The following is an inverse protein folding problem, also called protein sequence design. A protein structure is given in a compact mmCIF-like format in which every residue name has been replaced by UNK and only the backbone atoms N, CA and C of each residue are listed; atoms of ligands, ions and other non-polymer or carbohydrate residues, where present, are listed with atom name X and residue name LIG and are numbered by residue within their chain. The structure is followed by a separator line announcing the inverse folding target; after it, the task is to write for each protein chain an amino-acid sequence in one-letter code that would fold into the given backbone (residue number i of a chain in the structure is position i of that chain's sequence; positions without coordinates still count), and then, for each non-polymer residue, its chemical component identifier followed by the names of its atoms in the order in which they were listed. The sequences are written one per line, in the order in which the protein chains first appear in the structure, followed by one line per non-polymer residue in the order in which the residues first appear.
data_IF_634268656728
#
_entry.id   IF_634268656728
#
_cell.length_a   1.000
_cell.length_b   1.000
_cell.length_c   1.000
_cell.angle_alpha   90.00
_cell.angle_beta   90.00
_cell.angle_gamma   90.00
#
_symmetry.space_group_name_H-M   'P 1'
#
loop_
_entity.id
_entity.type
_entity.pdbx_description
1 polymer ?
#
# COMPACT_ATOMS: atom_id res chain seq x y z
N UNK A 1 -3.16 -10.67 -9.50
CA UNK A 1 -3.28 -9.14 -8.76
C UNK A 1 -3.31 -8.01 -9.61
N UNK A 2 -4.15 -7.31 -9.63
CA UNK A 2 -3.41 -5.92 -10.02
C UNK A 2 -2.88 -5.62 -8.97
N UNK A 3 -1.70 -4.25 -8.59
CA UNK A 3 -1.28 -3.15 -7.84
C UNK A 3 -1.19 -1.80 -8.51
N UNK A 4 -2.16 -1.02 -8.07
CA UNK A 4 -1.58 0.03 -8.88
C UNK A 4 -1.59 1.30 -7.80
N UNK A 5 -0.64 2.37 -8.14
CA UNK A 5 -0.23 3.31 -6.84
C UNK A 5 -0.15 4.87 -7.92
N UNK A 6 -0.56 5.89 -7.15
CA UNK A 6 -0.52 6.93 -7.88
C UNK A 6 0.85 7.88 -7.25
N UNK A 7 1.86 8.23 -8.23
CA UNK A 7 3.06 8.44 -8.05
C UNK A 7 3.38 9.81 -9.04
N UNK A 8 2.88 10.71 -8.89
CA UNK A 8 3.16 11.61 -10.40
C UNK A 8 4.59 12.18 -11.01
N UNK A 9 5.49 12.54 -9.59
CA UNK A 9 7.06 12.58 -9.75
C UNK A 9 7.68 11.78 -9.28
N UNK A 10 7.31 10.04 -9.19
CA UNK A 10 7.98 8.84 -9.34
C UNK A 10 9.19 8.73 -10.60
N UNK A 11 10.07 8.50 -10.65
CA UNK A 11 10.99 7.60 -12.23
C UNK A 11 10.49 5.89 -11.94
N UNK A 12 10.65 5.45 -10.69
CA UNK A 12 10.43 3.96 -10.86
C UNK A 12 9.72 3.83 -9.27
N UNK A 13 9.15 2.68 -9.94
CA UNK A 13 8.17 2.06 -8.02
C UNK A 13 8.47 0.49 -8.51
N UNK A 14 8.70 0.09 -7.40
CA UNK A 14 8.99 -1.21 -7.41
C UNK A 14 7.56 -1.61 -5.99
N UNK A 15 6.81 -2.66 -5.74
CA UNK A 15 5.93 -4.05 -5.28
C UNK A 15 6.57 -4.88 -4.69
N UNK A 16 6.40 -4.15 -3.59
CA UNK A 16 7.61 -5.57 -2.57
C UNK A 16 6.36 -6.84 -2.41
N UNK A 17 6.90 -7.99 -2.56
CA UNK A 17 6.03 -9.08 -1.75
C UNK A 17 6.20 -9.76 -0.39
N UNK A 18 5.71 -9.81 0.41
CA UNK A 18 5.99 -10.50 1.22
C UNK A 18 5.02 -11.79 1.79
N UNK A 19 6.02 -12.24 2.51
CA UNK A 19 5.11 -14.00 2.94
C UNK A 19 4.04 -13.77 3.92
N UNK A 20 4.54 -12.92 5.41
CA UNK A 20 3.27 -12.63 5.64
C UNK A 20 3.26 -11.38 6.37
N UNK A 21 2.83 -10.64 7.05
CA UNK A 21 2.76 -9.62 8.03
C UNK A 21 4.28 -9.12 8.76
N UNK A 22 4.39 -9.90 9.32
CA UNK A 22 5.90 -9.63 10.46
C UNK A 22 7.08 -10.44 9.23
N UNK A 23 7.02 -10.48 8.22
CA UNK A 23 7.74 -10.66 7.31
C UNK A 23 8.96 -10.08 7.41
N UNK A 24 10.46 -9.99 7.55
CA UNK A 24 11.29 -9.01 7.36
C UNK A 24 11.95 -8.47 6.11
N UNK A 25 11.71 -9.16 5.54
CA UNK A 25 11.97 -9.44 4.03
C UNK A 25 11.30 -9.26 3.07
N UNK A 26 11.08 -8.62 1.94
CA UNK A 26 10.32 -9.30 0.84
C UNK A 26 10.97 -10.43 -0.35
N UNK A 27 9.70 -11.66 -0.33
CA UNK A 27 10.24 -12.92 -1.15
C UNK A 27 10.09 -12.58 -2.73
N UNK A 28 9.49 -11.59 -3.52
CA UNK A 28 10.16 -10.96 -4.00
C UNK A 28 9.63 -9.21 -4.24
N UNK A 29 10.45 -9.18 -5.09
CA UNK A 29 10.51 -7.34 -5.63
C UNK A 29 10.41 -7.60 -7.24
N UNK A 30 9.23 -6.46 -7.74
CA UNK A 30 8.11 -6.34 -8.65
C UNK A 30 8.67 -4.97 -9.33
N UNK A 31 10.07 -4.51 -10.13
CA UNK A 31 9.81 -2.96 -10.61
C UNK A 31 9.00 -2.91 -11.68
N UNK A 32 8.01 -1.83 -11.54
CA UNK A 32 7.33 -0.87 -12.62
C UNK A 32 8.50 0.42 -13.48
N UNK A 33 8.60 0.20 -14.81
CA UNK A 33 9.17 0.95 -15.49
C UNK A 33 8.37 1.84 -15.94
N UNK A 34 8.66 2.81 -17.25
CA UNK A 34 7.90 3.41 -17.83
C UNK A 34 6.84 2.84 -18.57
N UNK A 35 6.52 2.07 -19.04
CA UNK A 35 5.88 0.97 -19.44
C UNK A 35 4.90 0.38 -18.49
N UNK A 36 4.67 0.27 -17.51
CA UNK A 36 3.61 0.03 -16.21
C UNK A 36 3.31 1.52 -15.65
N UNK A 37 3.09 2.41 -16.63
CA UNK A 37 2.72 4.07 -16.49
C UNK A 37 1.55 4.66 -16.94
N UNK A 38 0.28 5.08 -16.45
CA UNK A 38 -0.47 5.55 -17.27
C UNK A 38 -1.10 6.71 -16.89
N UNK A 39 -0.31 8.15 -16.96
CA UNK A 39 -0.75 9.50 -16.14
C UNK A 39 0.32 9.47 -15.28
N UNK A 40 -0.36 9.51 -13.84
CA UNK A 40 0.14 9.86 -12.84
C UNK A 40 -0.52 8.22 -12.11
N UNK A 41 -0.55 7.19 -12.66
CA UNK A 41 -0.57 6.41 -12.22
C UNK A 41 0.17 5.12 -12.32
N UNK A 42 1.14 4.20 -11.14
CA UNK A 42 1.88 2.78 -11.68
C UNK A 42 1.10 1.93 -11.55
N UNK A 43 1.32 0.78 -12.50
CA UNK A 43 0.53 -0.69 -12.46
C UNK A 43 1.17 -1.46 -13.23
N UNK A 44 0.72 -2.71 -12.41
CA UNK A 44 1.54 -4.03 -12.80
C UNK A 44 0.74 -5.10 -12.23
N UNK A 45 0.25 -5.97 -12.97
CA UNK A 45 -0.55 -7.00 -13.22
C UNK A 45 0.66 -8.40 -12.57
N UNK A 46 0.33 -9.04 -11.25
CA UNK A 46 1.41 -9.81 -10.85
C UNK A 46 0.51 -11.57 -10.07
N UNK A 47 1.47 -12.35 -11.47
CA UNK A 47 0.94 -13.63 -10.95
C UNK A 47 1.48 -14.51 -9.83
N UNK A 48 0.40 -15.58 -9.67
CA UNK A 48 0.95 -16.10 -8.54
C UNK A 48 0.25 -15.32 -7.23
N UNK A 49 0.70 -14.17 -6.76
CA UNK A 49 -0.27 -13.76 -5.76
C UNK A 49 -1.97 -14.29 -5.36
N UNK A 50 -1.85 -14.66 -4.33
CA UNK A 50 -3.00 -14.76 -3.72
C UNK A 50 -3.73 -14.18 -2.77
N UNK A 51 -4.67 -14.44 -2.32
CA UNK A 51 -5.48 -13.55 -0.86
C UNK A 51 -4.41 -13.49 0.56
N UNK A 52 -4.28 -12.74 0.95
CA UNK A 52 -3.27 -12.76 2.10
C UNK A 52 -1.65 -12.74 2.10
N UNK A 53 -1.53 -12.40 0.60
CA UNK A 53 -0.38 -11.91 0.66
C UNK A 53 -0.44 -10.33 0.96
N UNK A 54 1.10 -10.07 1.81
CA UNK A 54 1.25 -8.93 1.97
C UNK A 54 1.96 -8.53 1.11
N UNK A 55 2.34 -6.67 1.09
CA UNK A 55 2.79 -6.06 -0.22
C UNK A 55 3.07 -4.88 1.01
N UNK A 56 3.95 -3.97 0.17
CA UNK A 56 4.20 -2.32 0.62
C UNK A 56 4.90 -2.12 -0.87
N UNK A 57 4.55 -0.68 -1.33
CA UNK A 57 5.54 -0.06 -2.66
C UNK A 57 6.99 0.92 -2.14
N UNK A 58 7.82 0.49 -2.54
CA UNK A 58 9.29 1.41 -2.91
C UNK A 58 9.11 2.30 -3.80
N UNK A 59 9.30 3.80 -3.27
CA UNK A 59 9.16 4.76 -4.74
C UNK A 59 10.45 5.64 -5.10
N UNK A 60 10.93 5.87 -6.33
CA UNK A 60 11.91 6.76 -6.35
C UNK A 60 11.94 7.69 -7.28
N UNK A 61 12.19 8.65 -7.32
CA UNK A 61 11.67 10.41 -7.72
C UNK A 61 13.37 11.08 -7.19
N UNK A 62 13.13 12.60 -7.99
CA UNK A 62 14.11 13.52 -7.76
C UNK A 62 13.80 13.72 -5.99
N UNK A 63 15.05 13.95 -5.58
CA UNK A 63 15.09 14.70 -4.38
C UNK A 63 14.87 16.11 -4.31
N UNK A 64 13.62 16.72 -3.33
CA UNK A 64 13.95 18.58 -4.34
C UNK A 64 13.61 19.07 -2.70
N UNK A 65 14.44 20.06 -2.37
CA UNK A 65 14.82 20.91 -1.01
C UNK A 65 13.46 21.38 -1.12
N UNK A 66 12.61 21.26 0.07
CA UNK A 66 11.08 22.06 0.55
C UNK A 66 10.38 21.26 -0.64
N UNK A 67 10.31 20.13 -1.46
CA UNK A 67 9.36 19.24 -1.77
C UNK A 67 8.83 18.13 -1.90
N UNK A 68 7.95 17.50 -2.03
CA UNK A 68 7.99 15.98 -1.93
C UNK A 68 9.52 15.47 -2.64
N UNK A 69 9.86 14.66 -1.03
CA UNK A 69 11.51 13.75 -0.94
C UNK A 69 10.61 12.32 -1.05
N UNK A 70 11.16 11.43 -2.20
CA UNK A 70 11.06 10.26 -2.43
C UNK A 70 11.90 9.76 -1.54
N UNK A 71 12.33 8.60 -0.52
CA UNK A 71 13.22 7.86 0.31
C UNK A 71 12.94 6.24 -0.37
N UNK A 72 13.97 5.95 -1.27
CA UNK A 72 13.95 4.68 -1.57
C UNK A 72 14.54 3.44 -0.26
N UNK A 73 14.69 4.41 0.82
CA UNK A 73 14.80 3.85 1.59
C UNK A 73 13.43 2.76 2.59
N UNK A 74 12.68 3.63 1.94
CA UNK A 74 11.79 3.31 2.70
C UNK A 74 10.26 2.36 1.66
N UNK A 75 9.72 1.30 2.82
CA UNK A 75 8.65 0.69 2.24
C UNK A 75 7.49 1.46 2.61
N UNK A 76 6.60 1.83 1.66
CA UNK A 76 5.95 2.71 2.19
C UNK A 76 3.99 1.91 1.71
N UNK A 77 3.31 1.99 3.05
CA UNK A 77 1.77 0.96 2.80
C UNK A 77 1.01 2.06 1.94
N UNK A 78 0.28 1.27 1.10
CA UNK A 78 -0.59 1.55 0.03
C UNK A 78 -1.80 2.42 1.17
N UNK A 79 -1.98 3.55 0.50
CA UNK A 79 -3.33 4.43 0.95
C UNK A 79 -4.33 3.66 0.92
N UNK A 80 -4.80 3.17 -0.09
CA UNK A 80 -5.80 2.24 -0.71
C UNK A 80 -6.07 0.71 0.06
N UNK A 81 -5.03 0.09 0.88
CA UNK A 81 -4.99 -1.23 1.52
C UNK A 81 -6.38 -1.24 2.38
N UNK A 82 -7.11 -2.49 1.91
CA UNK A 82 -8.01 -2.70 2.23
C UNK A 82 -7.86 -3.49 3.91
N UNK A 83 -7.14 -4.29 3.81
CA UNK A 83 -6.63 -4.45 5.32
C UNK A 83 -4.77 -4.68 5.49
N UNK A 84 -4.23 -4.50 6.60
CA UNK A 84 -2.84 -4.11 6.84
C UNK A 84 -2.76 -5.22 7.96
N UNK A 85 -1.30 -5.45 7.60
CA UNK A 85 -0.72 -6.57 8.40
C UNK A 85 0.90 -5.62 9.04
N UNK A 86 1.29 -6.37 10.26
CA UNK A 86 2.86 -6.19 10.73
C UNK A 86 2.75 -5.26 11.60
N UNK A 87 1.93 -5.00 12.67
CA UNK A 87 1.73 -4.48 13.92
C UNK A 87 2.44 -4.61 14.87
N UNK A 88 2.54 -6.09 15.19
CA UNK A 88 3.45 -6.56 15.89
C UNK A 88 5.32 -6.18 15.87
N UNK A 89 5.73 -5.72 14.48
CA UNK A 89 6.81 -5.57 14.11
C UNK A 89 6.93 -4.27 13.72
N UNK A 90 6.19 -3.35 14.38
CA UNK A 90 6.22 -2.00 13.48
C UNK A 90 6.78 -1.12 14.16
N UNK A 91 7.48 -0.19 13.42
CA UNK A 91 8.32 0.91 14.69
C UNK A 91 8.43 2.28 13.91
N UNK A 92 7.70 2.85 14.64
CA UNK A 92 7.57 4.60 13.83
C UNK A 92 8.87 5.23 13.54
N UNK A 93 10.10 5.17 14.23
CA UNK A 93 10.61 5.68 14.45
C UNK A 93 11.54 5.25 12.89
N UNK A 94 12.10 4.42 12.60
CA UNK A 94 12.07 3.51 11.04
C UNK A 94 11.29 4.12 10.10
N UNK A 95 10.28 4.53 10.26
CA UNK A 95 9.51 4.92 9.17
C UNK A 95 9.91 6.18 8.76
N UNK A 96 9.78 7.62 10.16
CA UNK A 96 9.89 8.67 9.59
C UNK A 96 11.79 9.11 9.15
N UNK A 97 12.46 8.31 10.00
CA UNK A 97 13.92 8.17 10.36
C UNK A 97 14.86 7.98 8.94
N UNK A 98 16.02 8.05 9.50
CA UNK A 98 17.00 7.52 8.18
C UNK A 98 17.38 6.24 7.67
N UNK A 99 17.00 5.37 9.03
CA UNK A 99 17.22 4.22 8.43
C UNK A 99 16.03 3.33 8.04
N UNK A 100 16.25 2.23 7.28
CA UNK A 100 15.74 1.43 6.09
C UNK A 100 14.36 0.57 6.95
N UNK A 101 13.07 0.85 7.10
CA UNK A 101 12.01 0.41 7.57
C UNK A 101 11.45 -1.30 6.78
N UNK A 102 12.02 -1.69 6.20
CA UNK A 102 11.39 -2.76 5.40
C UNK A 102 11.16 -4.10 6.64
N UNK A 103 12.32 -4.23 7.25
CA UNK A 103 12.00 -5.02 8.33
C UNK A 103 10.87 -4.91 9.65
N UNK A 104 10.64 -3.73 9.42
CA UNK A 104 9.15 -3.49 10.88
C UNK A 104 8.56 -2.36 10.15
N UNK A 105 8.02 -2.20 8.59
CA UNK A 105 7.12 -1.61 7.48
C UNK A 105 5.76 -2.60 7.92
N UNK A 106 4.40 -1.62 7.89
CA UNK A 106 3.14 -2.31 8.09
C UNK A 106 2.99 -1.98 6.58
N UNK A 107 2.49 -3.37 5.93
CA UNK A 107 2.33 -3.51 4.91
C UNK A 107 0.59 -4.27 4.61
N UNK A 108 0.18 -3.96 3.74
CA UNK A 108 -1.11 -4.19 2.89
C UNK A 108 -1.34 -5.63 2.61
N UNK A 109 -2.53 -6.12 2.66
CA UNK A 109 -2.92 -7.14 2.63
C UNK A 109 -4.07 -7.37 1.61
N UNK A 110 -3.67 -8.39 0.39
CA UNK A 110 -4.54 -8.47 -0.32
C UNK A 110 -5.72 -9.51 0.01
N UNK A 111 -6.87 -8.65 0.06
CA UNK A 111 -8.20 -9.46 0.49
C UNK A 111 -9.02 -9.30 -0.57
N UNK A 112 -9.87 -10.46 -0.53
CA UNK A 112 -11.11 -10.43 -1.22
C UNK A 112 -12.10 -9.25 -1.43
N UNK A 113 -12.47 -8.47 -2.64
CA UNK A 113 -13.49 -7.58 -2.39
C UNK A 113 -15.17 -7.91 -2.37
N UNK A 114 -15.65 -8.07 -0.85
CA UNK A 114 -16.77 -8.37 -0.08
C UNK A 114 -17.85 -7.58 -0.92
N UNK A 115 -18.41 -8.27 -2.00
CA UNK A 115 -19.94 -7.06 -2.18
C UNK A 115 -20.82 -7.26 -0.82
N UNK A 116 -21.14 -5.72 -0.56
CA UNK A 116 -22.00 -5.67 0.59
C UNK A 116 -23.23 -5.77 0.13
N UNK A 117 -24.42 -6.94 0.14
CA UNK A 117 -25.67 -6.68 -0.43
C UNK A 117 -26.47 -5.47 0.56
N UNK A 118 -26.73 -5.00 0.24
CA UNK A 118 -27.71 -3.33 0.50
C UNK A 118 -29.31 -3.92 0.49
N UNK A 119 -29.62 -4.50 -0.31
CA UNK A 119 -31.19 -5.13 -0.38
C UNK A 119 -31.09 -6.00 1.24
N UNK A 120 -30.51 -6.92 1.78
CA UNK A 120 -30.63 -7.70 2.71
C UNK A 120 -30.52 -6.55 4.04
N UNK A 121 -29.70 -5.61 3.78
CA UNK A 121 -29.48 -4.46 5.29
C UNK A 121 -30.93 -3.65 5.79
N UNK A 122 -31.66 -3.66 6.58
CA UNK A 122 -32.33 -2.69 6.97
C UNK A 122 -32.27 -1.21 6.56
N UNK A 123 -32.63 -0.55 6.06
CA UNK A 123 -32.11 1.01 5.94
C UNK A 123 -32.01 2.08 7.31
N UNK A 124 -31.40 2.40 8.34
CA UNK A 124 -32.18 3.48 8.76
C UNK A 124 -32.87 4.24 8.96
N UNK A 125 -34.29 4.46 9.33
CA UNK A 125 -34.92 5.14 8.89
C UNK A 125 -34.95 6.73 10.06
N UNK A 126 -34.09 7.09 11.22
CA UNK A 126 -33.97 7.74 11.76
C UNK A 126 -34.18 9.45 11.00
N UNK A 127 -34.87 10.68 11.40
CA UNK A 127 -34.48 11.55 11.18
C UNK A 127 -32.72 12.28 11.32
N UNK A 128 -32.70 12.69 10.33
CA UNK A 128 -31.04 13.37 10.20
C UNK A 128 -30.65 14.25 11.52
N UNK A 129 -31.60 14.70 12.12
CA UNK A 129 -31.98 15.63 13.50
C UNK A 129 -31.32 15.12 14.59
N UNK A 130 -31.36 13.35 14.75
CA UNK A 130 -31.67 12.47 15.74
C UNK A 130 -29.89 11.68 15.29
N UNK A 131 -28.95 12.01 14.10
CA UNK A 131 -27.81 11.11 13.83
C UNK A 131 -26.69 12.14 14.40
N UNK A 132 -26.04 11.03 15.44
CA UNK A 132 -24.69 12.21 15.97
C UNK A 132 -23.89 12.04 15.31
N UNK A 133 -22.95 12.75 14.56
CA UNK A 133 -21.99 12.54 14.01
C UNK A 133 -20.52 12.76 14.46
#
# INVERSE_FOLDING_TARGET
VNFSVVAPLATRVEVLLFAHGEAREPQRVVELNSDHRAGDHWHVEVEGVGLGSCYGYRVYGPLQPGGHSFNPSKVLLDPCARAIAGWQGYQRGAAVGAVPNTACCLKGVVTERERFDFDAAPRPRHPWQRSVI
#
